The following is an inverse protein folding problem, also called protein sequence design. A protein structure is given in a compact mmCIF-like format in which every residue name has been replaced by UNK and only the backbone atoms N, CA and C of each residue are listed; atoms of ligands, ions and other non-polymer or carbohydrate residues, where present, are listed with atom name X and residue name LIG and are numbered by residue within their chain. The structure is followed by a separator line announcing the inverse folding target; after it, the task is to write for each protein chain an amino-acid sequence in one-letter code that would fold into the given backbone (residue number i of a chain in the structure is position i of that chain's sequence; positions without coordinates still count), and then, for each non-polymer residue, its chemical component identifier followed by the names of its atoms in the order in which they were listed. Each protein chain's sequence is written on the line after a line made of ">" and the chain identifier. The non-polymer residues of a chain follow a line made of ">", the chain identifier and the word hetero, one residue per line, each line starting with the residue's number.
data_IF_565823832047
#
_entry.id   IF_565823832047
#
_cell.length_a   1.000
_cell.length_b   1.000
_cell.length_c   1.000
_cell.angle_alpha   90.00
_cell.angle_beta   90.00
_cell.angle_gamma   90.00
#
_symmetry.space_group_name_H-M   'P 1'
#
loop_
_entity.id
_entity.type
_entity.pdbx_description
1 polymer ?
#
# COMPACT_ATOMS: atom_id res chain seq x y z
N UNK A 1 -21.98 20.66 26.08
CA UNK A 1 -21.97 19.90 25.06
C UNK A 1 -21.62 18.36 25.56
N UNK A 2 -22.23 17.42 25.83
CA UNK A 2 -21.68 15.74 26.24
C UNK A 2 -20.94 15.66 24.50
N UNK A 3 -19.74 15.82 24.71
CA UNK A 3 -19.25 14.42 23.35
C UNK A 3 -19.53 13.03 23.45
N UNK A 4 -20.28 13.09 22.68
CA UNK A 4 -20.73 11.34 22.35
C UNK A 4 -19.60 10.71 21.71
N UNK A 5 -18.96 9.68 23.09
CA UNK A 5 -18.13 8.76 22.62
C UNK A 5 -18.44 7.29 21.90
N UNK A 6 -18.35 7.77 20.32
CA UNK A 6 -18.39 6.63 19.28
C UNK A 6 -18.13 5.19 19.68
N UNK A 7 -19.06 3.98 19.79
CA UNK A 7 -18.86 2.95 20.34
C UNK A 7 -17.24 2.61 19.71
N UNK A 8 -16.51 1.92 20.17
CA UNK A 8 -14.86 1.63 19.32
C UNK A 8 -15.78 0.31 18.66
N UNK A 9 -15.33 0.22 17.26
CA UNK A 9 -15.26 -0.47 16.36
C UNK A 9 -14.61 -1.58 17.06
N UNK A 10 -14.66 -3.32 16.79
CA UNK A 10 -13.85 -3.76 17.68
C UNK A 10 -13.02 -4.34 17.04
N UNK A 11 -11.82 -4.54 17.19
CA UNK A 11 -11.09 -4.62 16.26
C UNK A 11 -10.98 -5.97 15.58
N UNK A 12 -10.54 -6.02 14.18
CA UNK A 12 -10.84 -7.15 12.72
C UNK A 12 -9.77 -8.35 13.40
N UNK A 13 -9.72 -9.18 13.27
CA UNK A 13 -8.86 -10.56 13.73
C UNK A 13 -7.44 -9.75 12.95
N UNK A 14 -6.80 -10.59 13.66
CA UNK A 14 -5.16 -10.01 13.10
C UNK A 14 -4.31 -9.35 14.19
N UNK A 15 -2.96 -9.96 13.79
CA UNK A 15 -2.11 -9.15 14.49
C UNK A 15 -2.35 -7.84 14.49
N UNK A 16 -1.72 -6.87 15.56
CA UNK A 16 -1.87 -5.21 14.87
C UNK A 16 -0.25 -4.73 15.30
N UNK A 17 0.24 -4.05 14.19
CA UNK A 17 1.30 -3.60 14.47
C UNK A 17 1.30 -1.92 15.18
N UNK A 18 2.08 -1.56 15.92
CA UNK A 18 1.79 0.13 15.62
C UNK A 18 2.78 0.79 14.61
N UNK A 19 2.44 1.67 13.54
CA UNK A 19 3.44 2.27 12.64
C UNK A 19 4.46 2.68 13.87
N UNK A 20 5.65 2.44 12.81
CA UNK A 20 6.96 2.83 13.51
C UNK A 20 6.96 4.77 13.01
N UNK A 21 7.89 5.27 13.65
CA UNK A 21 8.59 6.51 13.33
C UNK A 21 8.63 6.79 11.67
N UNK A 22 8.95 7.98 12.04
CA UNK A 22 9.57 8.43 10.53
C UNK A 22 8.19 8.56 9.50
N UNK A 23 8.88 8.76 8.09
CA UNK A 23 8.01 9.30 6.76
C UNK A 23 7.53 7.80 6.36
N UNK A 24 6.19 7.88 5.20
CA UNK A 24 5.69 7.12 4.59
C UNK A 24 6.40 5.80 4.69
N UNK A 25 7.72 6.09 3.65
CA UNK A 25 8.50 5.27 3.27
C UNK A 25 9.24 4.49 4.02
N UNK A 26 9.56 5.00 5.51
CA UNK A 26 10.28 4.46 6.31
C UNK A 26 9.22 3.73 7.18
N UNK A 27 7.59 3.69 7.07
CA UNK A 27 6.57 2.70 7.58
C UNK A 27 6.54 1.38 7.05
N UNK A 28 6.07 1.65 5.93
CA UNK A 28 6.17 0.65 4.89
C UNK A 28 7.47 -0.27 4.74
N UNK A 29 8.31 -0.17 5.05
CA UNK A 29 9.67 -0.66 5.18
C UNK A 29 9.93 -1.03 6.47
N UNK A 30 9.39 -0.90 7.29
CA UNK A 30 9.46 -1.73 8.95
C UNK A 30 8.10 -2.83 8.74
N UNK A 31 7.12 -2.35 7.96
CA UNK A 31 5.80 -3.64 8.11
C UNK A 31 6.54 -4.54 7.18
N UNK A 32 6.94 -4.29 6.05
CA UNK A 32 7.50 -5.43 5.18
C UNK A 32 8.94 -6.22 6.01
N UNK A 33 10.08 -5.35 6.50
CA UNK A 33 10.93 -6.30 7.20
C UNK A 33 9.94 -6.87 8.69
N UNK A 34 8.97 -6.65 9.02
CA UNK A 34 8.66 -7.25 10.14
C UNK A 34 7.82 -8.59 10.34
N UNK A 35 7.24 -8.04 8.36
CA UNK A 35 6.70 -9.39 8.10
C UNK A 35 7.33 -10.52 7.96
N UNK A 36 8.48 -9.81 7.13
CA UNK A 36 9.58 -10.96 7.02
C UNK A 36 10.26 -11.77 7.97
N UNK A 37 10.67 -11.45 9.19
CA UNK A 37 11.04 -11.72 10.30
C UNK A 37 10.17 -13.17 10.94
N UNK A 38 8.56 -12.55 10.61
CA UNK A 38 7.81 -13.31 10.82
C UNK A 38 7.40 -14.98 10.12
N UNK A 39 8.71 -14.54 9.05
CA UNK A 39 8.30 -15.60 8.36
C UNK A 39 7.57 -15.71 6.84
N UNK A 40 6.96 -14.51 6.38
CA UNK A 40 6.27 -14.40 5.55
C UNK A 40 6.67 -14.10 4.41
N UNK A 41 6.74 -14.91 3.16
CA UNK A 41 7.59 -14.91 1.65
C UNK A 41 6.87 -13.21 0.96
N UNK A 42 5.88 -13.46 0.40
CA UNK A 42 5.73 -12.45 -0.40
C UNK A 42 4.95 -11.26 0.89
N UNK A 43 4.55 -9.97 0.47
CA UNK A 43 4.70 -9.22 1.62
C UNK A 43 3.46 -7.80 0.70
N UNK A 44 2.07 -7.41 0.73
CA UNK A 44 1.41 -6.83 0.35
C UNK A 44 1.20 -5.25 1.61
N UNK A 45 1.76 -4.60 1.30
CA UNK A 45 1.45 -3.15 2.21
C UNK A 45 0.08 -2.15 1.11
N UNK A 46 -1.26 -2.41 1.64
CA UNK A 46 -1.99 -1.96 0.88
C UNK A 46 -2.83 -0.77 2.06
N UNK A 47 -3.06 0.55 1.24
CA UNK A 47 -3.98 1.52 1.68
C UNK A 47 -5.59 0.95 1.99
N UNK A 48 -5.96 1.77 3.10
CA UNK A 48 -7.30 1.19 3.76
C UNK A 48 -8.26 2.05 2.77
N UNK A 49 -7.68 3.12 2.15
CA UNK A 49 -9.10 4.10 1.73
C UNK A 49 -9.79 3.73 -0.20
N UNK A 50 -9.63 2.28 -0.13
CA UNK A 50 -9.40 2.23 -1.70
C UNK A 50 -11.09 1.20 -1.92
N UNK A 51 -12.03 1.76 -1.99
CA UNK A 51 -13.15 1.24 -1.47
C UNK A 51 -13.85 0.02 -2.66
N UNK A 52 -13.01 0.44 -4.10
CA UNK A 52 -13.12 -0.74 -5.25
C UNK A 52 -11.99 -2.28 -5.20
N UNK A 53 -11.41 -1.98 -3.93
CA UNK A 53 -10.09 -3.10 -3.81
C UNK A 53 -11.13 -4.62 -3.35
N UNK A 54 -10.75 -5.19 -4.09
CA UNK A 54 -11.29 -7.00 -3.98
C UNK A 54 -10.27 -8.01 -4.26
N UNK A 55 -10.44 -9.20 -3.04
CA UNK A 55 -10.09 -10.33 -3.12
C UNK A 55 -9.39 -10.58 -4.62
N UNK A 56 -9.74 -10.47 -6.06
CA UNK A 56 -9.45 -10.38 -7.29
C UNK A 56 -7.90 -9.71 -7.53
N UNK A 57 -8.20 -8.46 -7.10
CA UNK A 57 -7.14 -7.43 -6.94
C UNK A 57 -5.93 -8.21 -6.67
N UNK A 58 -5.97 -8.63 -5.03
CA UNK A 58 -4.87 -8.73 -4.47
C UNK A 58 -4.56 -10.40 -4.73
N UNK A 59 -5.43 -10.87 -5.63
CA UNK A 59 -5.03 -12.37 -6.26
C UNK A 59 -3.95 -11.95 -7.64
N UNK A 60 -4.57 -10.92 -8.14
CA UNK A 60 -3.59 -10.45 -9.34
C UNK A 60 -1.89 -9.92 -8.82
N UNK A 61 -2.29 -8.84 -7.94
CA UNK A 61 -0.69 -8.38 -7.27
C UNK A 61 -0.15 -9.76 -7.24
N UNK A 62 -0.41 -10.90 -6.43
CA UNK A 62 0.35 -11.61 -6.21
C UNK A 62 0.95 -12.56 -7.01
N UNK A 63 -0.24 -12.68 -8.09
CA UNK A 63 0.35 -13.39 -9.88
C UNK A 63 1.65 -12.80 -10.63
N UNK A 64 1.21 -10.99 -9.70
CA UNK A 64 2.58 -10.33 -10.55
C UNK A 64 4.13 -10.55 -10.16
N UNK A 65 4.22 -10.88 -8.61
CA UNK A 65 4.96 -10.97 -8.01
C UNK A 65 5.42 -12.46 -8.06
N UNK A 66 4.99 -13.19 -9.21
CA UNK A 66 5.74 -14.55 -9.15
C UNK A 66 6.79 -14.25 -10.36
N UNK A 67 6.73 -12.92 -11.42
CA UNK A 67 7.50 -12.79 -12.74
C UNK A 67 8.46 -11.42 -11.97
N UNK A 68 7.77 -10.70 -11.05
CA UNK A 68 8.66 -9.21 -10.58
C UNK A 68 8.97 -9.67 -8.93
N UNK A 69 9.90 -8.55 -8.82
CA UNK A 69 10.35 -8.16 -7.57
C UNK A 69 10.08 -7.74 -6.63
N UNK A 70 8.78 -6.67 -7.31
CA UNK A 70 8.07 -5.98 -6.73
C UNK A 70 7.01 -5.39 -7.48
N UNK A 71 5.40 -4.98 -7.29
CA UNK A 71 4.68 -4.35 -7.82
C UNK A 71 3.93 -3.99 -7.45
N UNK A 72 3.12 -3.00 -7.70
CA UNK A 72 2.97 -1.22 -7.55
C UNK A 72 1.40 -1.76 -8.19
N UNK A 73 0.01 -0.81 -7.18
CA UNK A 73 -1.13 -0.87 -7.55
C UNK A 73 -1.52 0.78 -8.32
N UNK A 74 -1.50 0.91 -9.17
CA UNK A 74 -1.07 2.52 -9.33
C UNK A 74 -2.59 3.34 -8.64
N UNK A 75 -2.40 4.53 -8.39
CA UNK A 75 -3.66 5.07 -8.44
C UNK A 75 -4.00 6.70 -9.28
N UNK A 76 -5.15 7.06 -9.53
CA UNK A 76 -5.22 7.63 -10.80
C UNK A 76 -4.73 9.14 -10.55
N UNK A 77 -4.49 9.74 -9.33
CA UNK A 77 -3.51 10.54 -8.43
C UNK A 77 -2.40 10.60 -8.86
N UNK A 78 -1.64 9.56 -9.42
CA UNK A 78 -0.07 9.32 -9.30
C UNK A 78 0.79 8.84 -8.15
N UNK A 79 -0.22 8.62 -7.34
CA UNK A 79 0.24 7.80 -6.10
C UNK A 79 -0.07 5.78 -6.71
N UNK A 80 -0.40 5.17 -5.28
CA UNK A 80 -0.47 3.88 -5.51
C UNK A 80 -1.40 3.43 -4.06
N UNK A 81 -2.57 2.73 -4.46
CA UNK A 81 -2.91 1.60 -3.58
C UNK A 81 -2.02 0.61 -2.93
N UNK A 82 -1.18 0.41 -3.79
CA UNK A 82 -0.53 -1.20 -3.20
C UNK A 82 0.97 -1.41 -3.60
N UNK A 83 1.47 -1.30 -2.72
CA UNK A 83 3.04 -1.98 -2.71
C UNK A 83 3.30 -3.34 -2.37
N UNK A 84 3.72 -4.21 -3.25
CA UNK A 84 4.16 -5.70 -3.18
C UNK A 84 5.56 -5.91 -3.51
N UNK A 85 6.00 -6.81 -2.13
CA UNK A 85 7.40 -7.60 -2.44
C UNK A 85 7.23 -8.90 -2.34
N UNK A 86 8.21 -9.58 -3.65
CA UNK A 86 8.35 -10.84 -4.08
C UNK A 86 9.38 -11.56 -2.69
N UNK A 87 9.27 -12.87 -2.42
CA UNK A 87 9.71 -13.74 -1.73
C UNK A 87 11.50 -13.78 -1.81
N UNK A 88 12.46 -13.79 -0.13
CA UNK A 88 13.56 -13.73 -0.41
C UNK A 88 14.30 -12.46 -1.09
N UNK A 89 13.63 -11.75 -1.58
CA UNK A 89 14.25 -10.77 -2.59
C UNK A 89 14.65 -9.16 -1.53
N UNK A 90 15.95 -9.22 -1.48
CA UNK A 90 16.79 -7.80 -0.95
C UNK A 90 16.14 -6.61 -1.35
N UNK A 91 15.99 -5.87 -0.18
CA UNK A 91 15.25 -4.02 -0.95
C UNK A 91 16.54 -3.70 -1.04
N UNK A 92 16.50 -2.87 -2.21
CA UNK A 92 18.12 -1.57 -2.34
C UNK A 92 17.62 -0.61 -1.08
N UNK A 93 19.09 -0.60 -0.61
CA UNK A 93 19.12 0.54 0.90
C UNK A 93 18.49 1.62 0.76
N UNK A 94 18.18 2.38 -0.71
CA UNK A 94 17.47 3.01 -0.79
C UNK A 94 15.56 3.27 -1.63
N UNK A 95 15.58 1.87 -1.15
CA UNK A 95 14.28 1.82 -1.71
C UNK A 95 13.02 2.66 -0.77
N UNK A 96 12.23 3.40 -1.31
CA UNK A 96 11.07 4.06 -0.70
C UNK A 96 11.70 5.82 -0.02
N UNK A 97 13.23 5.86 -0.26
CA UNK A 97 13.55 6.62 0.34
C UNK A 97 13.47 7.77 -0.88
N UNK A 98 13.42 9.37 -0.41
CA UNK A 98 12.83 10.43 -1.09
C UNK A 98 11.74 10.79 -2.15
N UNK A 99 10.81 10.03 -1.63
CA UNK A 99 10.04 9.94 -2.40
C UNK A 99 8.89 10.84 -1.80
N UNK A 100 8.40 11.81 -3.04
CA UNK A 100 7.37 12.83 -2.43
C UNK A 100 6.14 12.73 -2.47
N UNK A 101 5.79 12.25 -1.01
CA UNK A 101 4.36 11.61 -0.55
C UNK A 101 3.30 12.48 -0.70
N UNK A 102 2.06 12.25 -1.04
CA UNK A 102 0.90 12.79 -1.19
C UNK A 102 0.44 13.82 -2.39
N UNK A 103 1.29 13.03 -3.58
CA UNK A 103 0.76 13.82 -4.82
C UNK A 103 1.19 12.84 -5.95
N UNK A 104 1.35 13.58 -7.28
CA UNK A 104 1.85 12.44 -8.75
C UNK A 104 2.75 11.79 -9.01
N UNK A 105 3.85 12.29 -7.97
CA UNK A 105 5.04 11.64 -8.44
C UNK A 105 5.15 10.63 -7.23
N UNK A 106 4.81 10.17 -6.22
CA UNK A 106 5.00 9.01 -5.55
C UNK A 106 4.99 7.81 -6.10
N UNK A 107 4.24 6.99 -7.13
CA UNK A 107 4.40 6.11 -7.94
C UNK A 107 5.57 6.12 -8.50
N UNK A 108 6.04 7.62 -8.97
CA UNK A 108 7.38 7.27 -10.05
C UNK A 108 8.26 7.12 -9.07
N UNK A 109 8.72 8.07 -8.47
CA UNK A 109 9.54 8.26 -7.24
C UNK A 109 9.89 6.77 -6.60
N UNK A 110 8.83 6.53 -6.21
CA UNK A 110 8.81 4.88 -5.61
C UNK A 110 9.40 4.18 -6.58
N UNK A 111 8.55 4.24 -7.84
CA UNK A 111 9.67 2.93 -8.75
C UNK A 111 11.14 3.16 -9.33
N UNK A 112 11.78 4.75 -8.91
CA UNK A 112 13.07 5.10 -8.97
C UNK A 112 13.77 4.21 -8.07
N UNK A 113 13.09 4.46 -6.96
CA UNK A 113 13.57 4.16 -5.48
C UNK A 113 13.95 2.46 -5.69
N UNK A 114 13.72 1.75 -6.89
CA UNK A 114 13.68 0.26 -6.75
C UNK A 114 15.04 -0.32 -7.27
N UNK A 115 15.78 0.36 -8.09
CA UNK A 115 16.64 0.33 -8.70
C UNK A 115 16.63 -0.49 -9.33
N UNK A 116 17.95 -1.70 -9.86
CA UNK A 116 17.47 -2.85 -10.90
C UNK A 116 16.17 -4.07 -10.68
N UNK A 117 15.26 -3.48 -9.48
CA UNK A 117 14.60 -4.39 -9.27
C UNK A 117 13.20 -4.84 -10.59
N UNK A 118 12.67 -6.16 -10.84
CA UNK A 118 12.03 -5.75 -11.60
C UNK A 118 10.67 -5.25 -11.28
N UNK A 119 10.04 -4.22 -12.12
CA UNK A 119 8.65 -3.74 -10.98
C UNK A 119 7.35 -4.33 -12.34
N UNK A 120 6.74 -4.46 -11.27
CA UNK A 120 5.19 -4.92 -12.39
C UNK A 120 4.39 -3.72 -11.61
N UNK A 121 2.90 -3.54 -12.83
CA UNK A 121 2.05 -3.24 -12.28
C UNK A 121 0.60 -3.76 -12.03
N UNK A 122 0.23 -3.52 -11.14
CA UNK A 122 -1.30 -4.63 -11.02
C UNK A 122 -2.45 -3.42 -11.08
N UNK A 123 -3.74 -3.91 -11.38
CA UNK A 123 -4.97 -3.16 -11.47
C UNK A 123 -4.81 -1.90 -11.29
N UNK A 124 -4.74 -0.43 -11.67
CA UNK A 124 -5.15 0.40 -10.97
C UNK A 124 -6.85 0.88 -10.39
N UNK A 125 -6.71 1.30 -9.02
CA UNK A 125 -8.05 1.57 -8.56
C UNK A 125 -7.82 3.04 -7.91
N UNK A 126 -8.91 3.39 -7.54
CA UNK A 126 -9.23 4.80 -7.19
C UNK A 126 -9.43 4.53 -5.55
N UNK A 127 -8.33 5.24 -4.68
CA UNK A 127 -8.57 5.63 -3.35
C UNK A 127 -9.74 7.01 -2.92
N UNK A 128 -10.09 6.91 -2.02
CA UNK A 128 -10.70 8.09 -1.25
C UNK A 128 -10.00 9.12 -0.31
N UNK A 129 -8.93 10.35 -0.75
CA UNK A 129 -8.29 11.32 -0.28
C UNK A 129 -9.51 12.33 0.36
N UNK A 130 -9.93 12.87 -0.67
CA UNK A 130 -11.13 13.85 -0.05
C UNK A 130 -12.32 13.77 -0.63
N UNK A 131 -13.56 14.72 0.02
CA UNK A 131 -14.62 14.84 0.10
C UNK A 131 -14.81 14.69 -1.65
N UNK A 132 -14.28 15.32 -2.78
CA UNK A 132 -14.68 15.13 -4.01
C UNK A 132 -14.95 13.64 -4.61
N UNK A 133 -13.88 12.62 -3.90
CA UNK A 133 -13.86 11.69 -3.99
C UNK A 133 -15.23 10.73 -3.87
N UNK A 134 -15.95 11.14 -2.95
CA UNK A 134 -17.04 10.48 -2.58
C UNK A 134 -18.15 10.81 -3.43
N UNK A 135 -18.19 11.64 -4.21
CA UNK A 135 -19.75 12.39 -4.85
C UNK A 135 -19.52 12.10 -6.04
N UNK A 136 -18.98 11.08 -6.58
CA UNK A 136 -18.90 10.04 -8.04
C UNK A 136 -19.41 8.46 -7.77
N UNK A 137 -19.23 7.98 -6.51
CA UNK A 137 -19.53 6.77 -6.03
C UNK A 137 -20.99 6.51 -5.51
N UNK A 138 -21.69 5.42 -6.58
CA UNK A 138 -22.68 5.22 -6.56
C UNK A 138 -23.20 4.43 -5.86
N UNK A 139 -21.85 3.28 -5.34
CA UNK A 139 -22.07 2.38 -4.24
C UNK A 139 -22.37 2.82 -2.72
N UNK A 140 -22.59 3.97 -2.59
CA UNK A 140 -22.84 4.66 -1.47
C UNK A 140 -23.97 5.20 -1.00
N UNK A 141 -25.07 5.34 -2.19
CA UNK A 141 -26.35 5.75 -2.58
C UNK A 141 -27.17 4.38 -1.58
#
# INVERSE_FOLDING_TARGET
>A
ARARSSPAIPAPPGARLAQSRGDLGARMRDAIAAARRRGHGAVLVIGTDVPGLSAAHIARALAELRRADVVFGPAPDGGYWLVGIAPGRPLPPGFLRGVRWSGPHALADSRASCGPLRVALADTLADVDGVTDLRGRREWR
#
